data_IF_848630376583
#
_entry.id   IF_848630376583
#
_cell.length_a   1.000
_cell.length_b   1.000
_cell.length_c   1.000
_cell.angle_alpha   90.00
_cell.angle_beta   90.00
_cell.angle_gamma   90.00
#
_symmetry.space_group_name_H-M   'P 1'
#
loop_
_entity.id
_entity.type
_entity.pdbx_description
1 polymer ?
#
# COMPACT_ATOMS: atom_id res chain seq x y z
N UNK A 1 -8.69 -14.72 3.24
CA UNK A 1 -9.22 -15.96 3.96
C UNK A 1 -7.77 -16.57 4.59
N UNK A 2 -6.73 -16.85 3.83
CA UNK A 2 -5.49 -17.35 4.38
C UNK A 2 -4.94 -17.20 5.36
N UNK A 3 -5.09 -15.58 5.57
CA UNK A 3 -4.53 -14.95 6.36
C UNK A 3 -4.42 -14.64 8.12
N UNK A 4 -5.76 -14.46 8.16
CA UNK A 4 -6.49 -14.55 9.44
C UNK A 4 -6.83 -15.62 10.14
N UNK A 5 -6.36 -16.95 9.79
CA UNK A 5 -6.55 -18.37 10.21
C UNK A 5 -5.16 -18.60 11.23
N UNK A 6 -4.38 -17.67 10.68
CA UNK A 6 -3.18 -18.34 11.82
C UNK A 6 -2.29 -16.59 12.20
N UNK A 7 -3.17 -16.42 13.05
CA UNK A 7 -3.27 -15.29 14.12
C UNK A 7 -2.86 -16.36 15.21
N UNK A 8 -1.63 -16.41 15.61
CA UNK A 8 -1.63 -17.17 17.00
C UNK A 8 -1.92 -16.51 17.94
N UNK A 9 -3.40 -17.03 18.73
CA UNK A 9 -3.65 -17.05 20.35
C UNK A 9 -2.44 -16.57 21.05
N UNK A 10 -1.43 -15.65 20.77
CA UNK A 10 -0.75 -15.12 21.70
C UNK A 10 -1.40 -14.56 22.83
N UNK A 11 -1.64 -15.87 23.86
CA UNK A 11 -2.32 -15.00 25.12
C UNK A 11 -1.02 -13.92 25.57
N UNK A 12 -0.42 -13.73 25.60
CA UNK A 12 0.30 -13.20 26.36
C UNK A 12 0.40 -11.63 25.77
N UNK A 13 -0.58 -11.05 25.42
CA UNK A 13 -0.60 -9.44 26.17
C UNK A 13 -1.78 -9.42 27.18
N UNK A 14 -1.69 -10.37 28.19
CA UNK A 14 -2.32 -10.44 29.35
C UNK A 14 -2.49 -8.93 30.28
N UNK A 15 -3.16 -8.31 29.93
CA UNK A 15 -3.63 -6.63 31.04
C UNK A 15 -2.95 -7.19 32.49
N UNK A 16 -1.56 -5.98 32.03
CA UNK A 16 -1.56 -5.13 33.60
C UNK A 16 -2.74 -3.85 33.51
N UNK A 17 -3.87 -4.24 33.82
CA UNK A 17 -5.51 -3.21 33.80
C UNK A 17 -5.13 -3.03 35.65
N UNK A 18 -4.71 -1.78 35.94
CA UNK A 18 -4.56 -1.34 37.25
C UNK A 18 -5.87 -2.13 38.03
N UNK A 19 -5.73 -1.87 39.26
CA UNK A 19 -6.12 -1.88 40.65
C UNK A 19 -4.97 -1.56 41.64
N UNK A 20 -5.07 0.04 41.93
CA UNK A 20 -4.85 0.79 43.17
C UNK A 20 -4.98 1.74 43.29
N UNK A 21 -6.22 2.06 43.31
CA UNK A 21 -6.46 2.66 45.15
C UNK A 21 -5.25 3.64 45.17
N UNK A 22 -5.97 5.12 45.54
CA UNK A 22 -5.54 6.37 46.15
C UNK A 22 -4.49 6.61 46.97
N UNK A 23 -2.78 6.40 46.87
CA UNK A 23 -1.72 7.52 48.01
C UNK A 23 -0.98 7.68 47.25
N UNK A 24 -0.33 9.27 47.01
CA UNK A 24 0.90 9.67 46.87
C UNK A 24 1.95 9.04 46.27
N UNK A 25 2.34 9.66 45.62
CA UNK A 25 4.03 10.63 45.78
C UNK A 25 4.56 10.82 44.23
N UNK A 26 5.05 12.23 44.18
CA UNK A 26 5.86 12.58 43.12
C UNK A 26 7.43 12.11 42.80
N UNK A 27 6.97 11.11 41.79
CA UNK A 27 8.46 11.10 41.26
C UNK A 27 8.97 9.81 40.28
N UNK A 28 9.03 9.81 38.80
CA UNK A 28 9.81 8.78 38.16
C UNK A 28 9.13 9.15 36.68
N UNK A 29 9.04 10.22 35.80
CA UNK A 29 8.44 10.68 34.89
C UNK A 29 9.86 10.79 33.96
N UNK A 30 10.91 9.68 33.99
CA UNK A 30 12.04 10.30 33.52
C UNK A 30 12.25 8.53 33.08
N UNK A 31 11.47 7.77 33.10
CA UNK A 31 12.30 6.25 32.45
C UNK A 31 11.08 5.76 31.62
N UNK A 32 10.59 5.79 31.23
CA UNK A 32 10.08 4.79 30.29
C UNK A 32 10.06 5.80 28.40
N UNK A 33 10.35 7.35 28.44
CA UNK A 33 11.08 7.73 27.16
C UNK A 33 12.67 6.85 26.83
N UNK A 34 13.38 6.39 27.14
CA UNK A 34 14.19 5.88 26.71
C UNK A 34 14.07 4.49 26.24
N UNK A 35 13.15 3.75 26.29
CA UNK A 35 12.94 2.08 25.65
C UNK A 35 12.56 2.65 24.73
N UNK A 36 11.67 3.30 23.98
CA UNK A 36 11.35 3.50 22.43
C UNK A 36 12.52 3.89 21.55
N UNK A 37 13.14 4.62 22.30
CA UNK A 37 14.35 5.32 21.29
C UNK A 37 15.35 4.10 21.15
N UNK A 38 15.43 3.17 22.03
CA UNK A 38 16.57 2.12 21.72
C UNK A 38 16.02 1.21 20.27
N UNK A 39 14.89 1.03 20.24
CA UNK A 39 14.35 -0.11 19.33
C UNK A 39 14.11 0.67 17.76
N UNK A 40 14.07 1.93 17.91
CA UNK A 40 13.64 2.47 16.82
C UNK A 40 15.30 2.71 16.13
N UNK A 41 15.99 3.14 16.90
CA UNK A 41 18.02 2.98 16.68
C UNK A 41 18.38 1.61 15.67
N UNK A 42 17.43 0.65 16.72
CA UNK A 42 18.09 -0.43 16.28
C UNK A 42 17.80 -0.56 15.10
N UNK A 43 16.01 -0.30 14.48
CA UNK A 43 15.41 -0.58 13.38
C UNK A 43 16.27 0.09 12.06
N UNK A 44 16.38 1.69 12.61
CA UNK A 44 16.76 2.70 11.74
C UNK A 44 18.63 2.48 10.83
N UNK A 45 19.09 1.94 12.40
CA UNK A 45 20.78 0.92 11.98
C UNK A 45 20.61 -0.38 10.86
N UNK A 46 19.58 -1.16 11.21
CA UNK A 46 19.03 -2.02 9.92
C UNK A 46 18.83 -1.37 8.90
N UNK A 47 18.45 -0.80 8.64
CA UNK A 47 17.47 -0.05 7.30
C UNK A 47 18.83 1.08 6.56
N UNK A 48 19.89 1.46 7.28
CA UNK A 48 20.83 2.33 6.73
C UNK A 48 22.12 1.17 6.05
N UNK A 49 21.75 -0.13 7.08
CA UNK A 49 23.01 -0.94 6.24
C UNK A 49 22.71 -1.78 4.92
N UNK A 50 21.21 -1.77 4.80
CA UNK A 50 20.79 -2.03 2.82
C UNK A 50 20.59 -1.36 2.15
N UNK A 51 21.13 0.39 2.36
CA UNK A 51 20.87 1.17 1.58
C UNK A 51 22.49 1.68 1.11
N UNK A 52 23.36 1.03 1.92
CA UNK A 52 24.72 1.49 1.81
C UNK A 52 25.23 0.32 0.74
N UNK A 53 24.74 -0.64 0.75
CA UNK A 53 24.91 -2.06 0.02
C UNK A 53 25.16 -1.93 -1.57
N UNK A 54 23.82 -1.22 -1.51
CA UNK A 54 23.43 -1.02 -3.32
C UNK A 54 24.02 0.23 -3.97
N UNK A 55 24.66 1.21 -2.90
CA UNK A 55 25.48 2.35 -3.34
C UNK A 55 26.56 1.73 -3.82
N UNK A 56 27.41 0.62 -3.14
CA UNK A 56 28.72 0.15 -3.77
C UNK A 56 28.80 -0.19 -4.69
N UNK A 57 27.67 -1.12 -5.13
CA UNK A 57 27.78 -1.56 -6.78
C UNK A 57 27.90 -0.63 -7.87
N UNK A 58 26.83 0.53 -7.67
CA UNK A 58 26.54 1.20 -8.80
C UNK A 58 27.78 2.07 -8.98
N UNK A 59 29.18 2.02 -7.86
CA UNK A 59 30.19 3.04 -8.40
C UNK A 59 31.49 2.13 -9.00
N UNK A 60 31.48 0.91 -9.47
CA UNK A 60 32.25 0.12 -10.15
C UNK A 60 32.49 -0.38 -11.26
N UNK A 61 30.90 0.04 -11.99
CA UNK A 61 30.98 -0.33 -13.37
C UNK A 61 31.16 0.70 -14.45
N UNK A 62 31.45 2.09 -14.17
CA UNK A 62 31.78 3.07 -14.87
C UNK A 62 33.10 3.63 -15.95
N UNK A 63 33.76 2.09 -16.23
CA UNK A 63 35.23 2.30 -17.03
C UNK A 63 34.84 1.13 -18.20
N UNK A 64 33.19 1.27 -18.73
CA UNK A 64 33.72 0.44 -20.06
C UNK A 64 32.16 1.30 -21.62
N UNK A 65 32.98 1.74 -22.18
CA UNK A 65 32.02 2.15 -23.21
C UNK A 65 30.79 4.14 -23.30
N UNK A 66 32.18 4.45 -23.43
CA UNK A 66 31.57 5.97 -23.37
C UNK A 66 31.11 6.19 -24.78
N UNK A 67 31.05 5.07 -25.63
CA UNK A 67 30.19 5.24 -27.18
C UNK A 67 29.54 5.13 -27.43
N UNK A 68 28.36 4.43 -26.03
CA UNK A 68 27.24 3.81 -26.65
C UNK A 68 26.27 4.78 -25.95
N UNK A 69 26.92 5.66 -24.36
CA UNK A 69 26.10 6.55 -23.82
C UNK A 69 25.50 8.01 -24.43
N UNK A 70 26.49 8.30 -25.82
CA UNK A 70 26.45 9.82 -26.22
C UNK A 70 24.89 9.00 -27.49
N UNK A 71 25.20 8.27 -27.97
CA UNK A 71 24.17 7.66 -29.14
C UNK A 71 22.59 7.42 -28.43
N UNK A 72 22.49 7.31 -27.05
CA UNK A 72 21.07 7.30 -26.61
C UNK A 72 20.96 8.66 -25.89
N UNK A 73 21.98 9.69 -25.72
CA UNK A 73 21.01 10.88 -25.14
C UNK A 73 20.55 11.86 -26.89
N UNK A 74 21.32 11.64 -27.61
CA UNK A 74 20.87 11.95 -28.60
C UNK A 74 19.67 11.45 -29.64
N UNK A 75 19.38 10.72 -29.36
CA UNK A 75 17.70 10.16 -29.73
C UNK A 75 17.07 10.57 -28.77
N UNK A 76 16.88 10.74 -27.60
CA UNK A 76 16.27 11.13 -26.51
C UNK A 76 15.98 12.46 -26.31
N UNK A 77 17.07 13.34 -26.94
CA UNK A 77 16.11 15.20 -27.53
C UNK A 77 15.36 15.02 -28.25
N UNK A 78 15.59 14.21 -29.43
CA UNK A 78 14.68 14.40 -30.92
C UNK A 78 13.32 14.28 -30.60
N UNK A 79 13.17 12.97 -29.45
CA UNK A 79 11.58 13.01 -29.58
C UNK A 79 11.02 13.57 -28.20
N UNK A 80 11.52 14.73 -28.01
CA UNK A 80 10.90 15.38 -26.61
C UNK A 80 10.44 17.09 -27.04
N UNK A 81 10.30 17.31 -28.26
CA UNK A 81 9.95 18.35 -28.90
C UNK A 81 8.44 17.55 -29.75
N UNK A 82 8.20 16.95 -29.89
CA UNK A 82 6.79 15.81 -30.77
C UNK A 82 5.66 15.57 -30.06
N UNK A 83 5.97 15.90 -28.39
CA UNK A 83 4.71 15.26 -27.59
C UNK A 83 4.68 16.29 -26.80
N UNK A 84 4.26 17.65 -27.16
CA UNK A 84 3.97 19.10 -26.45
C UNK A 84 2.19 19.29 -26.73
N UNK A 85 1.96 18.98 -27.98
CA UNK A 85 0.76 19.08 -28.88
C UNK A 85 -0.73 18.09 -29.07
N UNK A 86 -0.19 16.92 -28.29
CA UNK A 86 -1.57 15.79 -28.24
C UNK A 86 -1.74 15.30 -26.85
N UNK A 87 -1.21 15.85 -26.23
CA UNK A 87 -1.31 15.69 -23.97
C UNK A 87 -2.52 15.77 -23.51
N UNK A 88 -3.72 16.47 -24.66
CA UNK A 88 -4.73 17.39 -24.36
C UNK A 88 -5.96 16.74 -23.96
N UNK A 89 -6.36 15.32 -25.37
CA UNK A 89 -7.53 14.81 -25.95
C UNK A 89 -7.58 13.07 -25.79
N UNK A 90 -5.94 13.16 -24.63
CA UNK A 90 -6.11 11.44 -24.21
C UNK A 90 -5.91 11.29 -22.61
N UNK A 91 -6.45 12.25 -22.08
CA UNK A 91 -6.81 12.66 -20.89
C UNK A 91 -8.16 12.49 -20.32
N UNK A 92 -9.13 12.55 -21.21
CA UNK A 92 -10.82 12.27 -21.01
C UNK A 92 -11.19 10.98 -21.09
N UNK A 93 -10.18 9.99 -21.91
CA UNK A 93 -10.55 8.60 -21.43
C UNK A 93 -10.37 7.52 -20.40
N UNK A 94 -9.97 8.46 -19.41
CA UNK A 94 -9.46 8.17 -18.28
C UNK A 94 -10.04 7.95 -17.13
N UNK A 95 -11.55 8.28 -17.13
CA UNK A 95 -11.67 9.05 -15.66
C UNK A 95 -13.40 7.57 -15.80
N UNK A 96 -13.87 7.20 -17.08
CA UNK A 96 -14.85 6.14 -17.09
C UNK A 96 -14.30 4.71 -16.59
N UNK A 97 -12.88 4.51 -16.35
CA UNK A 97 -12.54 3.40 -16.14
C UNK A 97 -12.31 2.85 -14.47
N UNK A 98 -12.15 3.93 -13.80
CA UNK A 98 -12.48 3.69 -12.32
C UNK A 98 -13.09 3.09 -11.76
N UNK A 99 -14.47 4.26 -12.81
CA UNK A 99 -16.13 3.24 -11.93
C UNK A 99 -16.45 2.34 -12.55
N UNK A 100 -15.82 1.98 -13.95
CA UNK A 100 -15.81 0.83 -13.83
C UNK A 100 -15.36 -0.84 -13.49
N UNK A 101 -14.40 -0.48 -13.00
CA UNK A 101 -14.33 -2.00 -12.62
C UNK A 101 -14.32 -2.24 -11.04
N UNK A 102 -15.09 -0.83 -10.11
CA UNK A 102 -15.55 -1.19 -8.71
C UNK A 102 -17.09 -1.31 -8.93
N UNK A 103 -17.84 -1.76 -10.01
CA UNK A 103 -18.95 -2.38 -10.12
C UNK A 103 -19.31 -3.66 -9.67
N UNK A 104 -18.34 -4.83 -10.68
CA UNK A 104 -18.36 -6.13 -10.26
C UNK A 104 -17.53 -6.12 -9.53
N UNK A 105 -16.73 -5.57 -8.63
CA UNK A 105 -15.88 -5.98 -7.86
C UNK A 105 -16.32 -5.67 -6.08
N UNK A 106 -17.35 -4.82 -6.64
CA UNK A 106 -18.36 -4.48 -5.08
C UNK A 106 -19.11 -5.57 -4.50
N UNK A 107 -19.42 -6.99 -5.01
CA UNK A 107 -20.33 -8.04 -4.83
C UNK A 107 -19.15 -8.59 -3.97
N UNK A 108 -18.09 -8.77 -4.80
CA UNK A 108 -16.54 -9.87 -4.04
C UNK A 108 -16.49 -9.21 -2.38
N UNK A 109 -15.91 -7.71 -2.95
CA UNK A 109 -15.14 -6.79 -1.66
C UNK A 109 -16.43 -7.66 -0.27
N UNK A 110 -17.71 -6.81 -0.46
CA UNK A 110 -18.50 -6.79 0.68
C UNK A 110 -18.65 -8.07 1.09
N UNK A 111 -18.37 -9.23 0.24
CA UNK A 111 -18.27 -10.47 0.93
C UNK A 111 -17.21 -11.12 1.70
N UNK A 112 -15.86 -10.60 1.29
CA UNK A 112 -15.09 -11.11 2.04
C UNK A 112 -14.88 -10.43 3.27
N UNK A 113 -15.41 -9.07 3.69
CA UNK A 113 -15.18 -8.38 4.96
C UNK A 113 -16.23 -8.47 5.53
N UNK A 114 -17.30 -8.63 4.99
CA UNK A 114 -18.65 -9.77 6.50
C UNK A 114 -18.30 -10.80 6.98
N UNK A 115 -17.14 -11.52 6.28
CA UNK A 115 -16.59 -13.06 7.39
C UNK A 115 -16.79 -12.53 8.72
N UNK A 116 -17.42 -13.44 9.91
CA UNK A 116 -17.35 -12.61 11.39
C UNK A 116 -15.81 -13.38 11.87
N UNK A 117 -14.85 -13.50 11.04
CA UNK A 117 -13.33 -13.78 11.23
C UNK A 117 -12.63 -12.42 10.91
N UNK A 118 -12.84 -11.93 9.64
CA UNK A 118 -12.62 -10.38 9.36
C UNK A 118 -12.96 -9.62 10.58
N UNK A 119 -14.35 -9.69 10.62
CA UNK A 119 -14.85 -8.46 11.57
C UNK A 119 -14.36 -8.98 12.96
N UNK A 120 -13.69 -9.90 13.59
CA UNK A 120 -13.09 -10.48 14.69
C UNK A 120 -12.06 -9.51 14.62
N UNK A 121 -11.05 -9.54 13.60
CA UNK A 121 -9.64 -9.09 13.26
C UNK A 121 -9.65 -7.64 13.42
N UNK A 122 -10.94 -7.44 12.53
CA UNK A 122 -10.97 -5.61 13.04
C UNK A 122 -10.94 -5.12 14.49
N UNK A 123 -12.39 -5.80 14.90
CA UNK A 123 -12.22 -5.56 16.42
C UNK A 123 -10.82 -5.60 17.29
N UNK A 124 -10.09 -6.59 17.11
CA UNK A 124 -9.34 -6.58 17.66
C UNK A 124 -7.98 -5.90 17.37
N UNK A 125 -7.81 -5.32 16.35
CA UNK A 125 -7.17 -4.18 15.20
C UNK A 125 -7.52 -2.95 16.35
N UNK A 126 -8.84 -2.57 16.00
CA UNK A 126 -9.14 -1.23 16.94
C UNK A 126 -8.17 -1.45 18.11
N UNK A 127 -9.26 -2.52 19.17
CA UNK A 127 -8.28 -2.32 20.25
C UNK A 127 -7.24 -2.67 20.98
N UNK A 128 -6.49 -2.43 19.76
CA UNK A 128 -4.65 -2.56 19.28
C UNK A 128 -4.24 -0.87 19.09
N UNK A 129 -5.33 -0.26 18.45
CA UNK A 129 -5.04 0.96 17.81
C UNK A 129 -5.34 1.63 18.93
N UNK A 130 -6.27 1.70 19.83
CA UNK A 130 -7.09 2.67 21.04
C UNK A 130 -6.04 2.48 22.08
N UNK A 131 -4.55 3.15 21.76
CA UNK A 131 -3.59 3.36 23.21
C UNK A 131 -4.42 3.58 24.28
N UNK A 132 -5.09 5.01 23.95
CA UNK A 132 -5.87 5.79 24.94
C UNK A 132 -7.05 5.08 25.52
N UNK A 133 -7.42 3.88 25.23
CA UNK A 133 -9.11 3.50 26.19
C UNK A 133 -9.84 4.21 25.66
N UNK A 134 -10.29 5.35 25.28
CA UNK A 134 -11.32 6.12 25.27
C UNK A 134 -12.79 5.47 24.34
N UNK A 135 -12.45 4.58 23.70
CA UNK A 135 -13.13 3.82 22.88
C UNK A 135 -13.27 5.07 21.18
N UNK A 136 -12.56 5.19 21.27
CA UNK A 136 -12.10 6.28 19.96
C UNK A 136 -10.44 6.81 19.78
N UNK A 137 -10.78 6.31 17.99
CA UNK A 137 -9.34 6.19 17.53
C UNK A 137 -8.56 7.11 16.93
N UNK A 138 -7.93 8.02 17.82
CA UNK A 138 -7.20 9.79 16.51
C UNK A 138 -6.69 9.18 15.32
N UNK A 139 -6.06 10.70 14.76
CA UNK A 139 -5.36 10.28 13.41
C UNK A 139 -3.67 9.66 13.74
N UNK A 140 -3.68 9.88 14.49
CA UNK A 140 -1.96 9.27 14.84
C UNK A 140 -2.02 7.94 15.26
N UNK A 141 -3.17 7.39 15.96
CA UNK A 141 -3.05 5.97 16.50
C UNK A 141 -3.80 5.36 15.08
N UNK A 142 -4.74 5.96 14.04
CA UNK A 142 -4.91 5.35 13.14
C UNK A 142 -4.11 4.92 12.29
N UNK A 143 -2.93 6.47 12.28
CA UNK A 143 -1.76 5.94 11.25
C UNK A 143 -1.11 5.02 11.33
N UNK A 144 -0.63 5.09 13.21
CA UNK A 144 -0.21 3.63 13.56
C UNK A 144 -0.60 2.78 13.46
N UNK A 145 -1.71 1.82 13.37
CA UNK A 145 -2.45 1.27 13.42
C UNK A 145 -1.94 0.53 11.92
N UNK A 146 -2.70 1.49 10.92
CA UNK A 146 -2.34 1.06 9.39
C UNK A 146 -1.00 0.29 8.98
N UNK A 147 -0.10 1.27 9.45
CA UNK A 147 0.95 1.01 9.53
C UNK A 147 1.66 -0.54 9.75
N UNK A 148 1.06 -0.80 11.05
CA UNK A 148 1.20 -2.49 11.59
C UNK A 148 0.37 -3.20 11.21
N UNK A 149 -0.93 -3.10 10.79
CA UNK A 149 -1.46 -3.84 9.73
C UNK A 149 -0.47 -4.08 8.71
N UNK A 150 0.17 -2.86 7.88
CA UNK A 150 1.07 -3.82 6.68
C UNK A 150 1.97 -3.98 6.75
N UNK A 151 2.96 -3.81 8.41
CA UNK A 151 4.40 -4.33 8.49
C UNK A 151 3.60 -6.38 9.18
N UNK A 152 2.64 -6.42 9.68
CA UNK A 152 2.24 -8.09 9.82
C UNK A 152 1.73 -8.55 8.48
N UNK A 153 1.24 -8.05 7.31
CA UNK A 153 1.12 -8.05 5.97
C UNK A 153 2.17 -8.50 5.48
N UNK A 154 3.10 -7.69 5.68
CA UNK A 154 4.45 -7.74 4.99
C UNK A 154 5.43 -9.24 5.21
N UNK A 155 5.51 -9.76 6.60
CA UNK A 155 5.89 -10.62 7.74
C UNK A 155 5.11 -12.02 6.70
N UNK A 156 3.96 -12.00 5.94
CA UNK A 156 3.07 -12.99 5.69
C UNK A 156 3.25 -13.29 3.87
N UNK A 157 2.52 -12.05 3.48
CA UNK A 157 2.90 -11.73 2.03
C UNK A 157 3.95 -11.46 1.17
N UNK A 158 5.17 -10.91 1.75
CA UNK A 158 6.26 -10.60 1.33
C UNK A 158 6.55 -9.19 1.39
N UNK A 159 7.73 -8.98 0.65
CA UNK A 159 8.10 -7.47 0.20
C UNK A 159 6.85 -6.77 -0.95
N UNK A 160 5.76 -7.62 -1.22
CA UNK A 160 4.80 -6.95 -2.13
C UNK A 160 3.58 -5.81 -1.46
N UNK A 161 3.51 -6.11 -0.86
CA UNK A 161 3.04 -5.79 0.66
C UNK A 161 3.06 -4.79 1.56
N UNK A 162 4.87 -4.44 1.45
CA UNK A 162 5.57 -3.52 2.12
C UNK A 162 5.65 -1.88 1.86
N UNK A 163 4.30 -1.44 1.43
CA UNK A 163 4.02 -0.12 0.52
C UNK A 163 2.69 0.40 1.45
N UNK A 164 2.93 0.88 2.87
CA UNK A 164 2.10 1.68 3.53
C UNK A 164 1.90 3.03 3.25
N UNK A 165 0.36 3.72 2.72
CA UNK A 165 0.01 4.70 2.66
C UNK A 165 0.60 5.82 3.47
N UNK A 166 0.93 7.20 2.86
CA UNK A 166 1.78 8.36 3.45
C UNK A 166 0.85 9.32 4.13
N UNK A 167 1.45 9.37 5.09
CA UNK A 167 0.71 10.29 6.05
C UNK A 167 -0.58 10.95 5.66
N UNK A 168 -0.16 11.95 4.63
CA UNK A 168 -1.36 12.47 4.18
C UNK A 168 -2.52 12.29 3.30
N UNK A 169 -2.29 10.64 2.96
CA UNK A 169 -3.49 9.82 2.32
C UNK A 169 -4.08 9.40 3.20
N UNK A 170 -3.65 8.95 4.48
CA UNK A 170 -4.37 8.12 5.87
C UNK A 170 -4.75 9.40 6.68
N UNK A 171 -4.49 10.94 6.61
CA UNK A 171 -4.86 11.74 6.91
C UNK A 171 -6.42 12.00 6.29
N UNK A 172 -6.36 11.83 5.14
CA UNK A 172 -7.68 11.98 3.91
C UNK A 172 -8.54 10.82 4.40
N UNK A 173 -8.41 9.43 4.73
CA UNK A 173 -9.31 8.31 4.94
C UNK A 173 -10.13 8.79 6.32
N UNK A 174 -9.29 9.42 6.98
CA UNK A 174 -9.60 9.68 8.61
C UNK A 174 -10.48 10.88 8.46
N UNK A 175 -10.16 11.98 7.34
CA UNK A 175 -11.22 12.80 7.10
C UNK A 175 -12.66 12.23 6.59
N UNK A 176 -12.56 10.99 5.43
CA UNK A 176 -13.72 10.76 4.82
C UNK A 176 -14.63 9.51 5.57
N UNK A 177 -13.97 9.40 6.67
CA UNK A 177 -14.56 7.61 7.70
C UNK A 177 -15.22 8.84 8.70
N UNK A 178 -14.33 9.86 9.34
CA UNK A 178 -14.82 10.69 10.41
C UNK A 178 -16.61 11.17 9.91
N UNK A 179 -17.36 10.69 9.97
CA UNK A 179 -18.70 11.52 9.05
C UNK A 179 -19.33 12.50 9.94
N UNK A 180 -19.07 12.39 11.98
CA UNK A 180 -19.88 13.03 12.62
C UNK A 180 -18.78 14.22 12.65
N UNK A 181 -17.61 14.10 12.28
CA UNK A 181 -16.83 15.11 12.76
C UNK A 181 -16.56 15.45 14.19
N UNK A 182 -16.39 14.29 15.00
CA UNK A 182 -16.36 14.17 16.08
C UNK A 182 -14.62 14.45 16.43
N UNK A 183 -13.97 14.04 15.41
CA UNK A 183 -12.29 14.46 15.75
C UNK A 183 -11.51 12.85 15.90
N UNK A 184 -12.32 11.95 15.84
CA UNK A 184 -11.81 10.66 16.24
C UNK A 184 -12.53 9.84 15.61
N UNK A 185 -12.47 8.37 15.48
CA UNK A 185 -13.09 7.47 14.78
C UNK A 185 -13.71 6.56 15.84
N UNK A 186 -14.77 6.45 15.84
CA UNK A 186 -15.78 4.88 16.26
C UNK A 186 -15.33 4.20 15.89
N UNK A 187 -15.79 2.36 16.83
CA UNK A 187 -15.48 0.94 15.96
C UNK A 187 -16.35 1.33 14.65
N UNK A 188 -17.41 1.41 14.65
CA UNK A 188 -18.04 1.67 13.19
C UNK A 188 -17.62 2.14 11.75
N UNK A 189 -16.70 3.22 11.47
CA UNK A 189 -16.18 4.11 11.00
C UNK A 189 -14.66 3.74 11.22
N UNK A 190 -13.61 3.43 12.33
CA UNK A 190 -12.72 2.22 11.77
C UNK A 190 -13.17 1.00 11.28
N UNK A 191 -14.49 0.55 11.39
CA UNK A 191 -14.47 -0.98 10.23
C UNK A 191 -14.37 -0.23 8.79
N UNK A 192 -15.00 0.76 8.36
CA UNK A 192 -15.21 1.17 7.34
C UNK A 192 -13.59 1.95 6.78
N UNK A 193 -12.85 2.00 7.27
CA UNK A 193 -11.51 2.71 6.74
C UNK A 193 -10.64 1.11 7.21
N UNK A 194 -10.79 0.51 7.47
CA UNK A 194 -10.20 -0.78 7.10
C UNK A 194 -10.62 -1.46 6.11
N UNK A 195 -11.88 -1.74 6.17
CA UNK A 195 -12.36 -2.20 4.62
C UNK A 195 -12.16 -1.65 2.87
N UNK A 196 -12.20 -0.31 3.05
CA UNK A 196 -11.33 0.42 2.47
C UNK A 196 -9.60 0.25 1.97
N UNK A 197 -9.37 0.15 2.96
CA UNK A 197 -7.43 -0.10 3.18
C UNK A 197 -7.18 -1.27 2.78
N UNK A 198 -7.79 -2.65 3.10
CA UNK A 198 -7.82 -3.74 3.13
C UNK A 198 -7.85 -4.38 1.31
N UNK A 199 -9.07 -3.72 0.93
CA UNK A 199 -9.72 -3.37 -0.38
C UNK A 199 -8.42 -3.04 -1.67
N UNK A 200 -7.71 -2.33 -1.48
CA UNK A 200 -6.73 -1.51 -2.12
C UNK A 200 -5.62 -2.55 -1.80
N UNK A 201 -5.04 -2.87 -0.59
CA UNK A 201 -3.92 -4.10 -0.26
C UNK A 201 -4.51 -5.52 -1.10
N UNK A 202 -5.75 -5.92 -1.51
CA UNK A 202 -5.92 -7.27 -1.96
C UNK A 202 -6.28 -7.04 -2.89
N UNK A 203 -6.12 -6.05 -3.58
CA UNK A 203 -6.66 -5.56 -5.08
C UNK A 203 -4.76 -5.54 -6.00
N UNK A 204 -3.69 -5.26 -5.17
CA UNK A 204 -2.58 -4.93 -5.40
C UNK A 204 -2.54 -6.50 -5.36
N UNK A 205 -2.43 -6.70 -4.55
CA UNK A 205 -1.99 -8.58 -4.35
C UNK A 205 -2.32 -9.50 -5.49
N UNK A 206 -3.67 -9.34 -5.84
CA UNK A 206 -4.47 -9.86 -6.60
C UNK A 206 -3.79 -9.77 -8.16
N UNK A 207 -3.99 -8.76 -8.66
CA UNK A 207 -3.24 -8.17 -9.98
C UNK A 207 -1.89 -8.53 -9.98
N UNK A 208 -1.48 -8.67 -8.67
CA UNK A 208 0.51 -9.37 -8.76
C UNK A 208 0.01 -10.62 -9.01
N UNK A 209 -0.28 -11.33 -8.33
CA UNK A 209 -0.74 -12.83 -8.95
C UNK A 209 -1.21 -13.30 -10.36
N UNK A 210 -2.58 -12.47 -10.45
CA UNK A 210 -3.25 -12.25 -12.09
C UNK A 210 -1.81 -12.54 -13.17
N UNK A 211 -1.22 -11.38 -12.99
CA UNK A 211 -0.09 -11.36 -13.99
C UNK A 211 0.66 -12.14 -14.06
N UNK A 212 1.30 -12.50 -12.44
CA UNK A 212 2.49 -13.56 -12.38
C UNK A 212 2.09 -15.15 -13.00
N UNK A 213 0.57 -15.28 -12.99
CA UNK A 213 0.29 -16.51 -13.27
C UNK A 213 0.20 -16.73 -14.66
N UNK A 214 -0.35 -15.45 -15.42
CA UNK A 214 -0.70 -15.34 -16.90
C UNK A 214 0.54 -14.78 -17.94
N UNK A 215 0.78 -14.09 -17.42
CA UNK A 215 1.71 -12.90 -18.25
C UNK A 215 3.68 -14.08 -18.27
N UNK A 216 3.47 -14.47 -17.35
CA UNK A 216 5.04 -15.12 -17.19
C UNK A 216 5.02 -16.17 -17.75
N UNK A 217 4.27 -16.93 -17.91
CA UNK A 217 4.34 -18.26 -18.97
C UNK A 217 4.13 -17.72 -20.75
N UNK A 218 3.09 -17.18 -20.50
CA UNK A 218 3.19 -16.63 -22.23
C UNK A 218 4.40 -16.01 -22.63
N UNK A 219 4.92 -15.12 -21.57
CA UNK A 219 6.47 -14.15 -22.42
C UNK A 219 7.66 -15.60 -22.24
N UNK A 220 7.33 -16.24 -21.45
CA UNK A 220 8.22 -17.53 -21.35
C UNK A 220 8.16 -18.23 -22.99
N UNK A 221 6.79 -18.66 -23.20
CA UNK A 221 6.99 -19.53 -24.43
C UNK A 221 7.03 -18.09 -25.41
N UNK A 222 6.64 -17.29 -25.58
CA UNK A 222 7.09 -16.12 -26.84
C UNK A 222 8.56 -15.79 -26.92
N UNK A 223 9.32 -15.69 -25.99
CA UNK A 223 10.81 -15.63 -25.93
C UNK A 223 11.79 -16.72 -26.84
N UNK A 224 10.80 -18.15 -26.18
CA UNK A 224 11.31 -19.41 -26.76
C UNK A 224 11.04 -19.84 -28.18
N UNK A 225 10.01 -19.26 -28.07
CA UNK A 225 9.66 -19.41 -29.92
C UNK A 225 10.59 -18.29 -30.57
N UNK A 226 10.54 -17.13 -29.96
CA UNK A 226 11.37 -16.14 -30.93
C UNK A 226 12.75 -16.49 -31.35
N UNK A 227 13.41 -17.24 -30.04
CA UNK A 227 15.07 -17.88 -30.16
C UNK A 227 15.28 -19.16 -31.10
N UNK A 228 14.02 -19.33 -31.62
CA UNK A 228 13.63 -20.86 -32.81
C UNK A 228 14.87 -21.91 -31.92
N UNK A 229 14.77 -22.41 -30.30
CA UNK A 229 15.37 -23.20 -29.85
C UNK A 229 14.97 -24.48 -30.46
N UNK A 230 15.38 -25.32 -30.97
CA UNK A 230 15.28 -27.12 -30.93
C UNK A 230 14.61 -27.54 -29.53
N UNK A 231 13.00 -27.95 -29.67
CA UNK A 231 12.33 -28.52 -28.93
C UNK A 231 12.60 -29.50 -27.74
N UNK A 232 13.63 -30.41 -28.01
CA UNK A 232 13.75 -31.46 -27.24
C UNK A 232 14.95 -31.44 -26.46
N UNK A 233 15.72 -30.49 -26.69
CA UNK A 233 16.94 -30.34 -25.37
C UNK A 233 16.34 -29.80 -24.06
N UNK A 234 17.02 -30.91 -23.11
CA UNK A 234 17.26 -30.05 -21.72
C UNK A 234 17.21 -28.64 -21.32
N UNK A 235 18.39 -28.29 -22.37
CA UNK A 235 18.34 -26.70 -22.15
C UNK A 235 17.17 -25.85 -22.35
N UNK A 236 16.34 -26.40 -23.11
CA UNK A 236 14.77 -25.39 -23.38
C UNK A 236 14.53 -25.56 -22.16
N UNK A 237 14.25 -26.29 -20.92
CA UNK A 237 13.42 -26.16 -19.61
C UNK A 237 14.61 -25.87 -18.53
N UNK A 238 15.99 -25.01 -18.51
CA UNK A 238 16.62 -24.37 -18.47
C UNK A 238 16.57 -23.41 -18.35
N UNK A 239 16.37 -22.55 -19.62
CA UNK A 239 16.52 -21.53 -20.42
C UNK A 239 15.18 -21.33 -20.35
N UNK A 240 14.14 -21.59 -20.24
CA UNK A 240 12.22 -21.58 -19.68
C UNK A 240 12.50 -20.85 -18.46
N UNK A 241 12.95 -21.93 -17.83
CA UNK A 241 12.60 -21.19 -16.38
C UNK A 241 13.57 -20.16 -15.63
N UNK A 242 15.33 -20.18 -16.51
CA UNK A 242 16.27 -18.64 -15.72
C UNK A 242 15.26 -17.71 -16.72
N UNK A 243 14.65 -17.46 -18.01
CA UNK A 243 14.31 -16.34 -18.60
C UNK A 243 12.75 -15.70 -17.94
N UNK A 244 11.81 -17.20 -16.67
CA UNK A 244 10.44 -16.79 -15.86
C UNK A 244 11.30 -16.29 -14.83
N UNK A 245 12.39 -16.37 -14.32
CA UNK A 245 12.82 -15.99 -13.11
C UNK A 245 13.44 -14.66 -13.49
N UNK A 246 14.43 -14.18 -14.70
CA UNK A 246 14.55 -13.10 -14.79
C UNK A 246 13.76 -11.96 -15.49
N UNK A 247 12.45 -12.21 -16.14
CA UNK A 247 11.29 -11.33 -16.23
C UNK A 247 10.78 -11.25 -15.07
N UNK A 248 10.49 -12.04 -14.00
CA UNK A 248 9.99 -11.60 -12.46
C UNK A 248 10.81 -10.62 -11.97
N UNK A 249 12.02 -11.00 -12.05
CA UNK A 249 12.86 -10.22 -11.65
C UNK A 249 13.32 -8.35 -12.07
N UNK A 250 12.87 -8.42 -13.23
CA UNK A 250 13.20 -7.10 -14.06
C UNK A 250 11.78 -6.40 -13.91
N UNK A 251 10.92 -7.09 -14.97
CA UNK A 251 9.92 -6.47 -14.84
C UNK A 251 8.58 -5.97 -13.95
N UNK A 252 8.53 -6.64 -12.86
CA UNK A 252 7.81 -6.74 -11.76
C UNK A 252 7.85 -5.54 -10.93
N UNK A 253 9.03 -4.86 -10.37
CA UNK A 253 9.41 -3.54 -10.49
C UNK A 253 8.98 -2.50 -11.47
N UNK A 254 9.53 -2.88 -12.33
CA UNK A 254 8.80 -1.72 -13.47
C UNK A 254 7.45 -1.68 -13.65
N UNK A 255 6.73 -2.83 -13.37
CA UNK A 255 5.18 -2.73 -13.14
C UNK A 255 4.60 -1.97 -11.87
N UNK A 256 5.44 -2.44 -11.55
CA UNK A 256 4.95 -1.66 -9.87
C UNK A 256 5.20 -0.44 -9.89
N UNK A 257 6.31 0.29 -9.99
CA UNK A 257 6.41 1.58 -10.33
C UNK A 257 5.71 2.60 -11.35
N UNK A 258 5.02 2.03 -12.39
CA UNK A 258 3.67 1.98 -13.23
C UNK A 258 2.33 2.27 -12.75
N UNK A 259 2.39 1.44 -11.59
CA UNK A 259 0.84 1.64 -10.71
C UNK A 259 1.01 1.88 -9.42
N UNK A 260 2.25 2.37 -8.72
CA UNK A 260 2.31 3.41 -7.97
C UNK A 260 2.24 4.90 -8.20
N UNK A 261 2.82 5.03 -9.63
CA UNK A 261 2.70 6.39 -10.54
C UNK A 261 1.07 6.75 -10.56
N UNK A 262 0.32 6.09 -11.17
CA UNK A 262 -0.98 6.06 -11.08
C UNK A 262 -1.84 6.75 -9.70
N UNK A 263 -1.33 5.89 -8.76
CA UNK A 263 -2.00 6.38 -7.52
C UNK A 263 -2.15 7.95 -6.73
N UNK A 264 -0.35 8.30 -7.40
CA UNK A 264 -0.03 9.28 -6.78
C UNK A 264 -1.13 10.53 -7.50
N UNK A 265 -1.09 10.33 -8.93
CA UNK A 265 -2.00 11.41 -9.83
C UNK A 265 -3.56 11.42 -9.33
N UNK A 266 -4.31 10.60 -8.87
CA UNK A 266 -5.44 10.37 -8.31
C UNK A 266 -5.55 11.27 -7.23
N UNK A 267 -4.64 11.04 -6.09
CA UNK A 267 -4.64 11.77 -4.88
C UNK A 267 -4.51 12.81 -4.75
N UNK A 268 -3.24 13.70 -5.67
CA UNK A 268 -2.70 14.80 -5.68
C UNK A 268 -3.81 15.87 -6.47
N UNK A 269 -5.38 15.98 -6.43
CA UNK A 269 -6.04 16.04 -7.34
C UNK A 269 -6.60 17.31 -6.18
N UNK A 270 -6.10 18.47 -5.57
CA UNK A 270 -6.60 19.26 -4.30
C UNK A 270 -8.56 19.08 -5.05
N UNK A 271 -9.30 18.79 -4.26
CA UNK A 271 -10.77 18.71 -3.15
C UNK A 271 -10.82 20.17 -3.47
N UNK A 272 -11.04 20.65 -4.91
CA UNK A 272 -11.61 22.06 -4.80
C UNK A 272 -12.94 21.74 -4.65
N UNK A 273 -12.49 22.55 -2.97
CA UNK A 273 -13.98 23.12 -2.31
C UNK A 273 -14.60 24.15 -2.47
N UNK A 274 -14.82 24.01 -4.13
CA UNK A 274 -15.69 24.62 -5.18
C UNK A 274 -16.52 23.92 -5.62
N UNK A 275 -17.76 23.89 -4.79
CA UNK A 275 -19.16 24.53 -5.19
C UNK A 275 -19.58 24.56 -4.17
N UNK A 276 -19.80 26.04 -3.44
CA UNK A 276 -20.52 26.25 -2.96
C UNK A 276 -22.33 26.21 -3.39
N UNK A 277 -22.19 26.18 -4.26
CA UNK A 277 -23.62 25.77 -5.23
C UNK A 277 -24.18 24.33 -4.62
N UNK A 278 -23.86 23.74 -3.94
CA UNK A 278 -24.26 21.97 -3.08
C UNK A 278 -25.22 22.53 -1.80
N UNK A 279 -24.31 23.47 -1.32
CA UNK A 279 -24.95 23.52 0.05
C UNK A 279 -26.61 24.81 0.54
N UNK A 280 -27.00 24.70 -1.16
CA UNK A 280 -28.58 25.19 -0.64
C UNK A 280 -29.41 24.31 -0.63
N UNK A 281 -29.44 23.31 1.01
CA UNK A 281 -30.03 22.58 1.61
C UNK A 281 -31.92 23.63 1.47
N UNK A 282 -32.59 22.62 0.39
CA UNK A 282 -33.55 23.32 0.63
C UNK A 282 -34.26 23.71 2.23
N UNK A 283 -34.26 24.79 3.04
CA UNK A 283 -35.05 24.74 4.79
C UNK A 283 -36.83 24.17 4.24
N UNK A 284 -36.74 22.96 4.40
CA UNK A 284 -38.04 22.66 4.65
C UNK A 284 -38.74 23.33 5.95
N UNK A 285 -39.10 24.59 5.45
CA UNK A 285 -40.36 25.50 6.24
C UNK A 285 -41.62 24.63 5.99
N UNK A 286 -42.23 24.18 7.27
CA UNK A 286 -43.42 23.90 7.64
C UNK A 286 -43.05 22.47 8.43
N UNK A 287 -44.53 22.95 9.50
CA UNK A 287 -45.29 23.82 9.39
C UNK A 287 -46.68 23.33 10.90
N UNK A 288 -46.74 24.54 11.51
CA UNK A 288 -47.55 24.61 12.87
C UNK A 288 -49.20 23.85 12.50
#
# INVERSE_FOLDING_TARGET
>A
FFFFKNIPKSNHWQQHSCSRNSQASNKSTSTISYRIDTTVSALSSSYNRYSTRTVRYAKRGTILNKNVFLKTELLTRVNKTSIATEGSSMLMISRSSQRCVSSSLGCVERRLTQTRAFQAGVSKAFDVCDDSGEGIVDENELYTGVLMVHLKLAKHAGHSACFPPTRAVCDRYFAEADRDRSGGLDREEFHYIVEILCANILTRMFVYYLVLILCVPVLATFVVNLCRIPDDTYFQLVVRALLSALVMFLIMPLIWNIIDGRSKVAGDRPITTEDPASLLIPQREGEE
#
